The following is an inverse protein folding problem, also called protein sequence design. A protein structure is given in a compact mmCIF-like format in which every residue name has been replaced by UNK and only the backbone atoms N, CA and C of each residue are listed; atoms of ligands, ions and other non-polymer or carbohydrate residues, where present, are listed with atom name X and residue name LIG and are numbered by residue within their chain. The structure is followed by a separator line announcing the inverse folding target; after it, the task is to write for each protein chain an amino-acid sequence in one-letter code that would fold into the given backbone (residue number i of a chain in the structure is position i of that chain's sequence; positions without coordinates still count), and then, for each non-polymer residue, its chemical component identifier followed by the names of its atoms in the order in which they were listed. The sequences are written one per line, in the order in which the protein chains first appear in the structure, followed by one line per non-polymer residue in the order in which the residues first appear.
data_IF_678328381746
#
_entry.id   IF_678328381746
#
_cell.length_a   1.000
_cell.length_b   1.000
_cell.length_c   1.000
_cell.angle_alpha   90.00
_cell.angle_beta   90.00
_cell.angle_gamma   90.00
#
_symmetry.space_group_name_H-M   'P 1'
#
loop_
_entity.id
_entity.type
_entity.pdbx_description
1 polymer ?
#
# COMPACT_ATOMS: atom_id res chain seq x y z
N UNK A 1 -15.67 8.59 1.73
CA UNK A 1 -15.74 9.62 0.56
C UNK A 1 -15.31 8.53 -0.75
N UNK A 2 -15.69 8.48 -1.81
CA UNK A 2 -14.94 7.92 -3.08
C UNK A 2 -13.98 8.59 -3.71
N UNK A 3 -12.86 8.21 -3.73
CA UNK A 3 -11.57 8.80 -4.46
C UNK A 3 -11.75 9.12 -5.67
N UNK A 4 -12.20 10.36 -6.10
CA UNK A 4 -12.18 11.10 -7.51
C UNK A 4 -11.04 10.60 -8.44
N UNK A 5 -11.70 10.14 -9.67
CA UNK A 5 -11.08 9.67 -10.83
C UNK A 5 -10.15 10.78 -11.12
N UNK A 6 -9.87 11.44 -10.78
CA UNK A 6 -8.69 12.24 -11.64
C UNK A 6 -7.71 13.34 -10.66
N UNK A 7 -7.30 12.52 -9.73
CA UNK A 7 -6.27 12.93 -8.08
C UNK A 7 -5.42 12.05 -8.32
N UNK A 8 -4.21 12.13 -8.50
CA UNK A 8 -3.08 11.52 -7.89
C UNK A 8 -3.10 11.78 -6.16
N UNK A 9 -3.42 10.29 -5.35
CA UNK A 9 -2.60 10.71 -3.91
C UNK A 9 -1.66 10.68 -3.76
N UNK A 10 -1.07 11.52 -2.69
CA UNK A 10 0.26 11.39 -1.92
C UNK A 10 0.05 10.80 -0.52
N UNK A 11 0.74 9.81 -0.37
CA UNK A 11 0.09 8.53 0.32
C UNK A 11 1.22 8.51 1.59
N UNK A 12 1.34 9.20 3.00
CA UNK A 12 2.55 8.54 3.64
C UNK A 12 2.99 7.09 4.20
N UNK A 13 3.48 6.65 4.42
CA UNK A 13 3.44 4.99 5.01
C UNK A 13 3.48 5.36 6.23
N UNK A 14 2.63 4.24 6.92
CA UNK A 14 2.92 3.85 8.27
C UNK A 14 3.13 2.27 8.51
N UNK A 15 4.13 1.84 8.76
CA UNK A 15 4.12 0.50 8.94
C UNK A 15 4.64 0.00 10.22
N UNK A 16 3.63 -1.25 10.63
CA UNK A 16 3.80 -1.11 12.42
C UNK A 16 4.35 -2.46 12.59
N UNK A 17 5.88 -1.89 12.90
CA UNK A 17 6.29 -3.62 13.71
C UNK A 17 6.18 -3.51 15.37
N UNK A 18 6.27 -4.93 16.35
CA UNK A 18 6.95 -4.56 17.30
C UNK A 18 6.17 -3.54 18.41
N UNK A 19 5.32 -2.58 18.06
CA UNK A 19 4.27 -1.53 18.53
C UNK A 19 5.12 -0.69 18.19
N UNK A 20 5.95 -0.29 17.21
CA UNK A 20 6.51 0.87 16.56
C UNK A 20 6.00 1.02 15.20
N UNK A 21 6.26 2.37 15.07
CA UNK A 21 6.30 2.59 12.87
C UNK A 21 7.41 2.50 12.90
N UNK A 22 7.69 1.68 11.54
CA UNK A 22 9.19 1.35 11.36
C UNK A 22 9.48 1.19 10.05
N UNK A 23 10.50 1.40 9.37
CA UNK A 23 11.09 0.82 7.82
C UNK A 23 11.79 0.79 7.66
N UNK A 24 11.96 -0.85 6.92
CA UNK A 24 12.68 -1.22 6.48
C UNK A 24 13.41 -1.41 5.12
N UNK A 25 14.50 -1.80 5.19
CA UNK A 25 15.39 -1.85 3.67
C UNK A 25 14.24 -3.71 2.93
N UNK A 26 13.75 -3.29 1.90
CA UNK A 26 13.53 -4.52 0.78
C UNK A 26 12.47 -5.68 1.92
N UNK A 27 12.09 -4.62 2.98
CA UNK A 27 11.37 -5.58 3.84
C UNK A 27 11.77 -6.45 4.80
N UNK A 28 13.32 -6.85 4.46
CA UNK A 28 14.25 -7.50 5.76
C UNK A 28 13.80 -7.17 7.32
N UNK A 29 13.26 -8.16 7.38
CA UNK A 29 13.13 -7.79 9.11
C UNK A 29 14.85 -7.83 10.03
N UNK A 30 15.22 -6.85 10.59
CA UNK A 30 16.35 -6.40 11.53
C UNK A 30 17.09 -5.68 10.30
N UNK A 31 16.35 -4.77 9.16
CA UNK A 31 17.05 -3.91 8.24
C UNK A 31 16.38 -2.55 8.90
N UNK A 32 15.99 -2.51 9.92
CA UNK A 32 15.03 -1.23 10.29
C UNK A 32 15.97 -0.21 10.26
N UNK A 33 15.66 1.15 9.13
CA UNK A 33 16.18 2.10 9.37
C UNK A 33 15.64 3.09 9.86
N UNK A 34 14.57 3.26 10.21
CA UNK A 34 13.32 3.96 10.77
C UNK A 34 12.71 3.06 12.15
N UNK A 35 12.68 3.37 13.03
CA UNK A 35 11.99 3.08 14.15
C UNK A 35 11.45 3.63 14.97
N UNK A 36 9.64 4.53 14.95
CA UNK A 36 9.09 5.57 16.12
C UNK A 36 8.35 4.94 16.86
N UNK A 37 8.60 5.19 17.99
CA UNK A 37 7.29 4.92 19.30
C UNK A 37 5.80 5.82 18.57
N UNK A 38 5.09 4.70 19.12
CA UNK A 38 3.21 5.75 18.83
C UNK A 38 3.00 5.97 17.72
N UNK A 39 2.88 4.71 16.66
CA UNK A 39 2.51 4.70 15.67
C UNK A 39 1.66 5.28 15.10
N UNK A 40 0.24 5.56 16.04
CA UNK A 40 -0.78 6.48 15.75
C UNK A 40 -0.67 8.04 15.90
N UNK A 41 0.56 8.40 16.38
CA UNK A 41 1.24 9.89 16.41
C UNK A 41 1.31 10.64 15.00
N UNK A 42 2.74 9.08 14.98
CA UNK A 42 2.79 9.32 13.33
C UNK A 42 2.10 9.08 12.13
N UNK A 43 1.26 8.91 12.21
CA UNK A 43 -0.07 8.82 11.59
C UNK A 43 -0.81 10.26 11.50
N UNK A 44 -0.85 11.01 12.73
CA UNK A 44 -1.36 11.99 13.11
C UNK A 44 -0.84 13.05 12.78
N UNK A 45 1.17 12.90 12.54
CA UNK A 45 1.82 14.04 12.31
C UNK A 45 1.55 14.05 10.92
N UNK A 46 1.69 12.53 9.77
CA UNK A 46 1.11 13.60 8.19
C UNK A 46 0.03 13.51 7.98
N UNK A 47 -1.21 13.68 8.73
CA UNK A 47 -1.91 13.98 8.75
C UNK A 47 -2.51 15.85 9.10
N UNK A 48 -1.48 15.87 9.73
CA UNK A 48 -1.34 17.70 10.59
C UNK A 48 -0.27 18.55 9.62
N UNK A 49 -0.07 17.64 8.65
CA UNK A 49 1.02 18.27 7.49
C UNK A 49 0.43 17.78 5.92
N UNK A 50 -1.10 17.31 6.32
CA UNK A 50 -2.02 17.82 4.79
C UNK A 50 -1.94 16.43 4.41
N UNK A 51 -1.42 15.04 4.55
CA UNK A 51 -2.01 14.75 4.34
C UNK A 51 -3.59 13.55 4.44
N UNK A 52 -3.82 13.36 2.65
CA UNK A 52 -5.49 13.18 2.98
C UNK A 52 -5.71 11.78 2.77
N UNK A 53 -4.72 11.10 3.25
CA UNK A 53 -5.10 9.70 2.81
C UNK A 53 -3.59 8.59 3.66
N UNK A 54 -3.84 8.03 4.78
CA UNK A 54 -2.59 7.31 5.54
C UNK A 54 -2.72 5.75 4.65
N UNK A 55 -1.63 5.05 4.17
CA UNK A 55 -1.00 3.78 4.10
C UNK A 55 -0.74 3.32 5.24
N UNK A 56 -1.26 1.79 5.89
CA UNK A 56 -0.72 1.17 7.01
C UNK A 56 -0.45 0.21 6.52
N UNK A 57 0.58 -0.91 6.72
CA UNK A 57 0.91 -2.06 6.66
C UNK A 57 1.14 -2.77 7.75
N UNK A 58 0.33 -3.59 8.54
CA UNK A 58 0.95 -4.47 9.76
C UNK A 58 1.48 -5.63 9.71
N UNK A 59 2.90 -5.23 9.59
CA UNK A 59 4.42 -5.99 9.41
C UNK A 59 4.11 -7.65 10.27
N UNK A 60 3.51 -7.06 11.97
CA UNK A 60 3.25 -8.18 13.04
C UNK A 60 2.49 -8.97 12.16
N UNK A 61 1.51 -8.48 11.72
CA UNK A 61 0.49 -9.44 11.38
C UNK A 61 1.10 -10.49 10.10
N UNK A 62 2.32 -9.71 9.29
CA UNK A 62 2.65 -10.29 8.20
C UNK A 62 3.59 -11.38 8.48
N UNK A 63 4.21 -11.14 9.06
CA UNK A 63 5.54 -11.93 9.81
C UNK A 63 5.29 -13.01 10.79
N UNK A 64 4.46 -12.56 11.81
CA UNK A 64 4.11 -13.39 13.38
C UNK A 64 2.91 -13.94 13.23
N UNK A 65 2.16 -13.39 12.13
CA UNK A 65 0.85 -13.67 12.53
C UNK A 65 -0.23 -13.75 13.12
N UNK A 66 0.82 -12.58 13.73
CA UNK A 66 -0.33 -11.60 15.33
C UNK A 66 -0.60 -9.94 15.27
N UNK A 67 -2.00 -10.04 14.56
CA UNK A 67 -2.29 -8.81 13.93
C UNK A 67 -2.16 -7.53 15.38
N UNK A 68 -1.47 -6.60 15.10
CA UNK A 68 -1.45 -5.23 15.58
C UNK A 68 -3.01 -4.43 16.12
N UNK A 69 -4.18 -5.19 16.49
CA UNK A 69 -5.33 -4.65 16.32
C UNK A 69 -6.00 -3.58 16.90
N UNK A 70 -5.05 -3.62 18.28
CA UNK A 70 -5.11 -2.47 19.01
C UNK A 70 -4.03 -1.19 18.36
N UNK A 71 -3.63 -1.20 17.97
CA UNK A 71 -2.32 -0.30 17.41
C UNK A 71 -3.57 0.83 15.88
N UNK A 72 -3.70 -0.57 15.50
CA UNK A 72 -4.68 -0.01 14.26
C UNK A 72 -6.21 0.87 14.67
N UNK A 73 -6.64 0.75 15.85
CA UNK A 73 -7.86 0.89 16.72
C UNK A 73 -7.47 2.24 16.92
N UNK A 74 -5.78 2.17 17.64
CA UNK A 74 -5.57 4.10 18.01
C UNK A 74 -5.08 4.69 17.15
N UNK A 75 -5.09 4.10 15.73
CA UNK A 75 -4.65 5.06 14.47
C UNK A 75 -5.80 5.32 14.28
N UNK A 76 -7.02 4.49 13.93
CA UNK A 76 -8.00 5.38 13.47
C UNK A 76 -8.76 6.08 14.50
N UNK A 77 -8.58 6.00 15.66
CA UNK A 77 -9.17 7.34 16.80
C UNK A 77 -8.26 8.58 16.46
N UNK A 78 -7.04 8.60 16.04
CA UNK A 78 -6.03 9.87 15.92
C UNK A 78 -6.19 10.68 14.72
N UNK A 79 -6.76 9.99 13.54
CA UNK A 79 -6.41 10.17 12.47
C UNK A 79 -8.18 10.49 11.68
N UNK A 80 -8.47 11.53 11.27
CA UNK A 80 -10.03 11.57 10.71
C UNK A 80 -9.55 11.41 8.99
N UNK A 81 -8.57 11.61 8.06
CA UNK A 81 -8.25 10.75 6.88
C UNK A 81 -8.64 9.56 6.71
N UNK A 82 -9.00 9.02 5.52
CA UNK A 82 -9.28 7.67 5.08
C UNK A 82 -7.74 7.06 4.95
N UNK A 83 -8.30 5.68 5.67
CA UNK A 83 -6.60 4.53 5.65
C UNK A 83 -6.77 3.29 4.82
N UNK A 84 -6.01 3.23 4.28
CA UNK A 84 -5.67 2.20 3.69
C UNK A 84 -5.10 1.15 4.03
N UNK A 85 -5.25 -0.44 4.69
CA UNK A 85 -4.45 -1.00 5.36
C UNK A 85 -4.28 -2.68 4.09
N UNK A 86 -2.97 -2.64 4.62
CA UNK A 86 -2.66 -4.09 4.33
C UNK A 86 -1.63 -4.81 5.73
N UNK A 87 -1.38 -5.59 5.44
CA UNK A 87 -0.57 -6.66 6.37
C UNK A 87 -0.86 -7.83 7.04
N UNK A 88 -0.75 -8.99 6.91
CA UNK A 88 -1.08 -10.09 7.98
C UNK A 88 -2.76 -10.37 7.55
N UNK A 89 -3.77 -10.22 6.57
CA UNK A 89 -5.03 -10.25 6.11
C UNK A 89 -5.08 -11.56 5.76
N UNK A 90 -5.44 -12.84 6.53
CA UNK A 90 -4.84 -14.63 5.69
C UNK A 90 -6.80 -14.34 6.19
N UNK A 91 -7.54 -14.17 6.57
CA UNK A 91 -9.22 -14.55 6.27
C UNK A 91 -10.13 -13.54 5.87
N UNK A 92 -11.26 -14.28 5.10
CA UNK A 92 -11.70 -13.37 5.37
C UNK A 92 -12.72 -12.42 6.34
N UNK A 93 -12.78 -13.34 7.53
CA UNK A 93 -13.60 -12.72 9.04
C UNK A 93 -12.31 -11.45 8.69
N UNK A 94 -11.39 -11.71 8.93
CA UNK A 94 -10.76 -11.16 9.61
C UNK A 94 -10.62 -9.32 8.56
N UNK A 95 -10.84 -9.44 7.38
CA UNK A 95 -11.12 -8.36 6.62
C UNK A 95 -12.42 -7.89 6.40
N UNK A 96 -13.52 -8.92 7.06
CA UNK A 96 -14.47 -7.99 7.85
C UNK A 96 -14.22 -7.12 8.77
N UNK A 97 -13.85 -7.74 9.30
CA UNK A 97 -13.73 -7.16 11.06
C UNK A 97 -12.78 -5.96 10.65
N UNK A 98 -11.90 -5.73 9.91
CA UNK A 98 -11.02 -4.49 9.74
C UNK A 98 -12.10 -3.33 8.77
N UNK A 99 -12.80 -3.76 7.95
CA UNK A 99 -13.82 -2.94 6.90
C UNK A 99 -14.83 -2.49 7.92
N UNK A 100 -15.32 -3.13 9.02
CA UNK A 100 -16.63 -2.74 9.70
C UNK A 100 -15.56 -2.21 10.75
N UNK A 101 -14.27 -2.03 10.96
CA UNK A 101 -13.95 -0.69 11.55
C UNK A 101 -13.47 0.65 11.08
N UNK A 102 -14.61 0.81 9.75
CA UNK A 102 -14.44 1.83 8.67
C UNK A 102 -12.80 2.43 7.76
N UNK A 103 -12.43 0.87 8.37
CA UNK A 103 -10.71 1.03 6.84
C UNK A 103 -11.88 1.42 5.91
N UNK A 104 -11.38 2.55 5.00
CA UNK A 104 -12.03 2.45 3.72
C UNK A 104 -11.28 1.93 2.64
N UNK A 105 -10.12 1.20 2.75
CA UNK A 105 -9.72 0.27 1.78
C UNK A 105 -8.72 -0.85 2.43
N UNK A 106 -9.04 -2.02 1.94
CA UNK A 106 -8.38 -3.33 2.82
C UNK A 106 -7.31 -4.18 1.53
N UNK A 107 -6.22 -3.92 2.01
CA UNK A 107 -4.91 -4.38 0.96
C UNK A 107 -4.66 -5.91 1.09
N UNK A 108 -5.56 -6.50 0.06
CA UNK A 108 -5.07 -8.45 0.34
C UNK A 108 -3.72 -8.60 -0.55
N UNK A 109 -2.77 -9.30 -0.07
CA UNK A 109 -2.04 -9.49 -0.64
C UNK A 109 -1.71 -11.43 -1.07
N UNK A 110 -1.38 -12.24 -0.45
CA UNK A 110 -1.13 -13.44 -0.58
C UNK A 110 -2.21 -14.27 -0.35
N UNK A 111 -3.51 -14.01 0.26
CA UNK A 111 -5.12 -14.70 0.33
C UNK A 111 -6.03 -14.55 -1.20
N UNK A 112 -6.01 -13.38 -1.30
CA UNK A 112 -6.03 -12.88 -2.61
C UNK A 112 -5.80 -13.94 -4.00
N UNK A 113 -3.66 -13.63 -4.05
CA UNK A 113 -3.46 -14.29 -5.13
C UNK A 113 -3.65 -15.83 -5.03
N UNK A 114 -3.76 -16.57 -3.91
CA UNK A 114 -3.81 -18.31 -3.62
C UNK A 114 -5.41 -18.82 -3.63
N UNK A 115 -6.13 -17.17 -3.04
CA UNK A 115 -8.31 -17.85 -3.18
C UNK A 115 -8.61 -16.46 -4.10
N UNK A 116 -8.33 -16.11 -4.97
CA UNK A 116 -9.45 -15.16 -5.93
C UNK A 116 -10.81 -14.79 -5.34
N UNK A 117 -11.24 -16.02 -4.99
CA UNK A 117 -12.77 -16.29 -4.67
C UNK A 117 -13.16 -15.33 -3.21
N UNK A 118 -12.10 -15.21 -2.77
CA UNK A 118 -11.71 -14.46 -1.17
C UNK A 118 -12.08 -12.49 -2.23
N UNK A 119 -11.61 -12.55 -3.21
CA UNK A 119 -12.28 -10.71 -3.25
C UNK A 119 -13.46 -10.56 -3.52
N UNK A 120 -14.14 -11.90 -4.63
CA UNK A 120 -15.58 -11.81 -5.21
C UNK A 120 -16.24 -11.83 -3.57
N UNK A 121 -16.18 -12.32 -2.63
CA UNK A 121 -16.53 -12.35 -1.37
C UNK A 121 -16.79 -11.08 -0.82
N UNK A 122 -15.81 -10.57 -0.63
CA UNK A 122 -15.12 -9.06 -0.02
C UNK A 122 -16.14 -8.15 -1.18
N UNK A 123 -15.79 -7.96 -2.16
CA UNK A 123 -16.75 -7.55 -2.87
C UNK A 123 -17.76 -7.32 -3.30
N UNK A 124 -18.55 -8.32 -3.21
CA UNK A 124 -19.69 -8.51 -2.86
C UNK A 124 -21.04 -7.83 -2.03
N UNK A 125 -20.03 -8.00 -0.77
CA UNK A 125 -20.06 -7.25 0.72
C UNK A 125 -20.04 -5.55 0.80
N UNK A 126 -18.95 -5.52 0.46
CA UNK A 126 -18.80 -3.81 0.45
C UNK A 126 -18.13 -3.16 -0.58
N UNK A 127 -18.29 -3.55 -1.36
CA UNK A 127 -18.53 -3.02 -2.48
C UNK A 127 -17.03 -2.79 -2.95
N UNK A 128 -16.38 -2.97 -4.06
CA UNK A 128 -15.06 -2.90 -4.95
C UNK A 128 -14.06 -2.07 -4.78
N UNK A 129 -14.52 -0.78 -4.66
CA UNK A 129 -13.86 0.53 -4.29
C UNK A 129 -13.20 0.28 -2.87
N UNK A 130 -13.94 -0.71 -2.21
CA UNK A 130 -13.00 -1.01 -0.84
C UNK A 130 -12.14 -2.51 -0.62
N UNK A 131 -11.66 -2.84 -1.83
CA UNK A 131 -10.89 -3.90 -1.83
C UNK A 131 -9.35 -3.70 -3.03
N UNK A 132 -8.28 -3.74 -2.05
CA UNK A 132 -6.97 -3.50 -3.26
C UNK A 132 -6.53 -4.97 -3.31
N UNK A 133 -6.08 -5.09 -3.98
CA UNK A 133 -5.14 -6.08 -4.45
C UNK A 133 -4.04 -5.72 -4.55
N UNK A 134 -2.64 -6.44 -3.38
CA UNK A 134 -1.13 -6.02 -3.22
C UNK A 134 -0.23 -7.17 -4.18
N UNK A 135 -0.01 -6.83 -5.78
CA UNK A 135 0.98 -6.91 -6.10
C UNK A 135 2.55 -6.51 -6.19
N UNK A 136 3.28 -7.28 -5.65
CA UNK A 136 4.35 -6.83 -4.93
C UNK A 136 5.14 -7.80 -6.24
N UNK A 137 6.24 -6.79 -6.46
CA UNK A 137 7.32 -7.71 -7.65
C UNK A 137 8.52 -7.55 -7.79
N UNK A 138 9.47 -8.85 -7.84
CA UNK A 138 10.80 -9.08 -7.70
C UNK A 138 11.52 -9.76 -8.91
N UNK A 139 12.52 -9.28 -9.78
CA UNK A 139 12.46 -9.56 -11.26
C UNK A 139 11.39 -9.86 -11.75
N UNK A 140 10.46 -8.78 -11.92
CA UNK A 140 9.07 -9.51 -12.71
C UNK A 140 8.27 -10.08 -12.65
N UNK A 141 8.47 -10.82 -11.46
CA UNK A 141 7.59 -11.61 -11.45
C UNK A 141 6.83 -11.35 -9.90
N UNK A 142 5.28 -11.93 -9.34
CA UNK A 142 4.71 -11.83 -8.52
C UNK A 142 5.88 -12.58 -6.94
N UNK A 143 5.68 -11.94 -5.34
CA UNK A 143 6.27 -12.50 -4.54
C UNK A 143 4.83 -11.84 -3.66
N UNK A 144 4.84 -13.23 -2.89
CA UNK A 144 3.80 -13.80 -1.74
C UNK A 144 4.47 -13.67 -0.45
N UNK A 145 3.72 -14.04 0.57
CA UNK A 145 4.08 -14.20 2.31
C UNK A 145 5.15 -13.50 2.70
N UNK A 146 5.26 -12.37 2.22
CA UNK A 146 5.91 -10.88 2.91
C UNK A 146 7.43 -11.34 2.00
N UNK A 147 7.14 -11.04 0.94
CA UNK A 147 8.17 -11.60 -0.49
C UNK A 147 9.31 -12.56 -0.57
N UNK A 148 8.79 -13.83 0.77
CA UNK A 148 9.28 -14.70 0.67
C UNK A 148 9.51 -15.80 -0.62
N UNK A 149 8.55 -16.05 -0.67
CA UNK A 149 7.97 -16.57 -1.81
C UNK A 149 7.79 -16.52 -3.73
N UNK A 150 8.08 -16.62 -4.25
CA UNK A 150 8.33 -16.11 -5.35
C UNK A 150 7.43 -17.09 -6.43
N UNK A 151 5.93 -16.75 -7.00
CA UNK A 151 5.32 -17.13 -8.59
C UNK A 151 5.57 -17.34 -9.68
N UNK A 152 5.17 -18.03 -10.74
CA UNK A 152 6.14 -18.25 -11.89
C UNK A 152 4.82 -17.10 -12.87
N UNK A 153 4.52 -16.51 -12.34
CA UNK A 153 3.64 -15.16 -12.93
C UNK A 153 4.17 -13.94 -12.56
N UNK A 154 3.87 -12.95 -14.14
CA UNK A 154 4.52 -11.39 -13.62
C UNK A 154 2.60 -10.57 -13.63
N UNK A 155 3.39 -9.52 -12.64
CA UNK A 155 2.11 -8.96 -12.51
C UNK A 155 1.18 -8.77 -13.73
N UNK A 156 1.73 -8.62 -14.69
CA UNK A 156 0.74 -8.25 -15.99
C UNK A 156 -0.44 -9.59 -16.22
N UNK A 157 0.41 -10.58 -16.26
CA UNK A 157 -0.32 -12.02 -16.18
C UNK A 157 -1.59 -12.42 -15.59
N UNK A 158 -1.68 -11.90 -13.71
CA UNK A 158 -2.19 -12.52 -13.11
C UNK A 158 -3.16 -10.80 -13.14
N UNK A 159 -3.12 -9.56 -12.87
CA UNK A 159 -3.85 -8.78 -13.20
C UNK A 159 -5.34 -8.86 -13.65
N UNK A 160 -5.77 -9.12 -14.64
CA UNK A 160 -7.25 -8.66 -14.85
C UNK A 160 -7.91 -10.51 -14.26
N UNK A 161 -7.12 -11.32 -13.98
CA UNK A 161 -8.02 -12.35 -12.91
C UNK A 161 -8.12 -11.62 -11.98
N UNK A 162 -7.85 -10.42 -11.20
CA UNK A 162 -8.36 -9.92 -10.18
C UNK A 162 -9.22 -9.05 -10.50
N UNK A 163 -9.33 -8.23 -11.49
CA UNK A 163 -10.78 -7.31 -12.15
C UNK A 163 -11.77 -7.99 -12.17
N UNK A 164 -11.67 -9.43 -13.00
CA UNK A 164 -12.36 -10.27 -13.11
C UNK A 164 -13.04 -10.65 -11.37
N UNK A 165 -12.97 -10.95 -10.17
CA UNK A 165 -12.79 -11.11 -9.13
C UNK A 165 -13.75 -9.92 -8.76
N UNK A 166 -13.32 -8.63 -8.94
CA UNK A 166 -14.27 -7.55 -8.49
C UNK A 166 -13.60 -6.88 -7.61
N UNK A 167 -11.96 -7.08 -7.76
CA UNK A 167 -10.72 -5.93 -7.15
C UNK A 167 -11.41 -4.55 -7.88
N UNK A 168 -11.17 -3.56 -6.97
CA UNK A 168 -11.70 -2.08 -7.09
C UNK A 168 -10.04 -1.42 -7.66
N UNK A 169 -9.34 -1.67 -7.03
CA UNK A 169 -7.70 -1.15 -7.75
C UNK A 169 -6.49 -2.38 -7.21
N UNK A 170 -5.39 -1.51 -7.55
CA UNK A 170 -4.17 -2.66 -7.55
C UNK A 170 -3.22 -1.89 -6.62
N UNK A 171 -2.28 -2.44 -5.56
CA UNK A 171 -1.44 -1.75 -4.90
C UNK A 171 0.39 -2.42 -5.42
N UNK A 172 0.84 -1.39 -6.29
CA UNK A 172 1.91 -2.86 -6.98
C UNK A 172 3.13 -1.49 -6.02
N UNK A 173 3.90 -2.68 -6.03
CA UNK A 173 5.15 -2.28 -5.40
C UNK A 173 6.27 -3.00 -5.96
N UNK A 174 6.99 -2.44 -6.54
CA UNK A 174 8.58 -2.86 -7.12
C UNK A 174 9.57 -3.10 -6.00
N UNK A 175 9.86 -4.09 -5.64
CA UNK A 175 10.41 -4.54 -4.58
C UNK A 175 12.12 -4.55 -5.31
N UNK A 176 12.18 -4.61 -5.99
CA UNK A 176 13.69 -4.32 -6.51
C UNK A 176 14.50 -2.85 -6.44
N UNK A 177 13.58 -2.29 -5.88
CA UNK A 177 13.87 -0.58 -5.73
C UNK A 177 13.74 -0.65 -4.31
N UNK A 178 12.39 -1.00 -3.73
CA UNK A 178 11.86 -0.66 -2.24
C UNK A 178 12.99 -0.53 -1.35
N UNK A 179 13.24 0.53 -0.61
CA UNK A 179 13.82 0.85 0.95
C UNK A 179 15.20 1.07 0.05
N UNK A 180 15.97 1.24 -0.59
CA UNK A 180 17.22 1.46 -1.33
C UNK A 180 17.73 2.77 -1.65
N UNK A 181 16.45 3.83 -1.45
CA UNK A 181 16.64 5.33 -1.80
C UNK A 181 17.32 5.67 -3.27
N UNK A 182 17.26 5.01 -4.17
CA UNK A 182 17.92 4.49 -5.69
C UNK A 182 17.24 5.03 -6.48
N UNK A 183 15.83 5.72 -6.57
CA UNK A 183 14.73 5.83 -7.33
C UNK A 183 14.33 4.61 -8.06
N UNK A 184 13.23 4.63 -8.96
CA UNK A 184 12.17 4.00 -9.60
C UNK A 184 12.58 3.68 -11.16
N UNK A 185 11.87 2.70 -11.55
CA UNK A 185 11.52 2.42 -12.94
C UNK A 185 10.34 2.45 -13.59
N UNK A 186 9.69 3.65 -14.30
CA UNK A 186 8.24 3.61 -14.98
C UNK A 186 7.96 2.45 -15.79
N UNK A 187 8.69 1.60 -16.46
CA UNK A 187 8.44 0.56 -17.27
C UNK A 187 7.44 -0.36 -16.62
N UNK A 188 7.87 -0.82 -15.26
CA UNK A 188 6.45 -1.84 -14.44
C UNK A 188 5.41 -1.95 -14.72
N UNK A 189 4.72 -0.53 -13.97
CA UNK A 189 3.74 0.06 -13.80
C UNK A 189 3.22 0.42 -15.06
N UNK A 190 4.10 1.10 -16.17
CA UNK A 190 3.57 1.61 -17.26
C UNK A 190 2.93 -0.28 -18.02
N UNK A 191 3.46 -0.89 -17.96
CA UNK A 191 3.15 -2.44 -18.43
C UNK A 191 1.91 -2.92 -18.00
N UNK A 192 2.07 -3.25 -16.50
CA UNK A 192 1.02 -3.11 -15.66
C UNK A 192 -0.16 -2.17 -15.89
N UNK A 193 -0.20 -0.83 -16.25
CA UNK A 193 -1.58 -0.10 -16.76
C UNK A 193 -2.12 -0.55 -18.12
N UNK A 194 -1.26 -0.89 -19.13
CA UNK A 194 -1.48 -1.31 -20.34
C UNK A 194 -2.60 -3.26 -20.36
N UNK A 195 -1.97 -3.62 -19.18
CA UNK A 195 -2.39 -5.08 -19.21
C UNK A 195 -4.24 -5.14 -18.69
N UNK A 196 -4.55 -4.21 -17.83
CA UNK A 196 -5.61 -3.76 -16.84
C UNK A 196 -6.00 -2.68 -16.60
N UNK A 197 -7.55 -2.47 -16.39
CA UNK A 197 -8.48 -1.23 -16.33
C UNK A 197 -8.65 -1.21 -14.70
N UNK A 198 -7.86 -0.66 -13.90
CA UNK A 198 -7.77 -1.13 -12.81
C UNK A 198 -7.17 0.24 -12.30
N UNK A 199 -7.45 1.06 -11.02
CA UNK A 199 -7.24 2.17 -10.31
C UNK A 199 -5.48 1.49 -9.85
N UNK A 200 -4.50 1.94 -10.14
CA UNK A 200 -3.07 1.42 -9.82
C UNK A 200 -2.59 2.62 -8.83
N UNK A 201 -2.08 2.11 -7.26
CA UNK A 201 -1.24 2.99 -6.26
C UNK A 201 0.04 2.64 -6.44
N UNK A 202 1.10 3.24 -7.02
CA UNK A 202 2.48 2.71 -7.02
C UNK A 202 3.33 2.86 -6.13
N UNK A 203 3.93 1.78 -5.23
CA UNK A 203 4.76 2.03 -3.92
C UNK A 203 6.16 1.64 -4.45
N UNK A 204 7.52 1.75 -3.93
CA UNK A 204 8.83 1.53 -3.90
C UNK A 204 9.62 2.25 -4.87
N UNK A 205 10.83 2.99 -4.18
CA UNK A 205 11.52 3.57 -4.65
C UNK A 205 11.52 5.05 -4.91
N UNK A 206 10.23 5.66 -4.58
CA UNK A 206 10.20 6.80 -4.52
C UNK A 206 11.36 7.37 -3.73
N UNK A 207 11.78 8.51 -3.99
CA UNK A 207 13.00 9.09 -3.34
C UNK A 207 13.05 10.84 -3.43
N UNK A 208 12.47 11.09 -4.85
CA UNK A 208 12.36 12.84 -5.53
C UNK A 208 11.23 13.29 -5.97
N UNK A 209 10.90 14.52 -5.66
CA UNK A 209 9.67 14.78 -6.21
C UNK A 209 9.81 14.70 -7.82
N UNK A 210 10.54 14.49 -8.40
CA UNK A 210 10.39 14.34 -9.65
C UNK A 210 10.30 12.67 -10.26
N UNK A 211 10.39 11.88 -9.17
CA UNK A 211 9.46 10.60 -9.49
C UNK A 211 8.32 10.17 -9.28
N UNK A 212 7.68 11.83 -7.87
CA UNK A 212 6.49 11.70 -7.93
C UNK A 212 5.62 12.74 -9.26
N UNK A 213 6.70 13.72 -10.36
CA UNK A 213 5.72 14.06 -11.49
C UNK A 213 5.91 12.79 -12.68
N UNK A 214 6.78 12.15 -12.64
CA UNK A 214 6.64 10.91 -13.82
C UNK A 214 5.51 9.85 -13.05
N UNK A 215 5.55 9.63 -11.81
CA UNK A 215 4.19 8.54 -11.87
C UNK A 215 2.85 9.17 -11.60
N UNK A 216 2.63 10.71 -11.76
CA UNK A 216 1.80 11.46 -12.24
C UNK A 216 0.97 11.66 -13.28
N UNK A 217 2.40 11.77 -14.33
CA UNK A 217 2.49 11.78 -15.70
C UNK A 217 2.24 9.86 -16.24
N UNK A 218 2.63 9.16 -15.51
CA UNK A 218 1.70 7.94 -15.92
C UNK A 218 0.51 7.59 -15.81
N UNK A 219 -0.20 8.73 -14.39
CA UNK A 219 -1.54 8.41 -14.44
C UNK A 219 -1.82 7.49 -13.30
N UNK A 220 -0.92 7.10 -12.21
CA UNK A 220 -1.20 6.06 -11.55
C UNK A 220 -2.50 6.95 -10.59
N UNK A 221 -3.15 6.26 -9.60
CA UNK A 221 -4.38 6.63 -8.98
C UNK A 221 -3.43 7.45 -7.83
N UNK A 222 -2.63 6.70 -7.13
CA UNK A 222 -1.38 7.47 -6.07
C UNK A 222 -0.51 6.76 -5.93
N UNK A 223 0.77 7.24 -5.17
CA UNK A 223 1.45 6.67 -4.71
C UNK A 223 2.06 6.49 -3.24
N UNK A 224 2.36 5.71 -3.14
CA UNK A 224 2.68 5.56 -1.30
C UNK A 224 4.31 5.87 -0.94
N UNK A 225 4.50 6.85 -0.07
CA UNK A 225 5.96 7.36 0.33
C UNK A 225 6.42 6.99 1.71
N UNK A 226 7.19 5.82 1.94
CA UNK A 226 8.32 5.55 3.14
C UNK A 226 9.05 6.30 3.08
N UNK A 227 10.20 5.66 3.35
CA UNK A 227 11.26 5.72 4.16
C UNK A 227 12.26 7.23 3.29
N UNK A 228 11.74 7.47 2.34
CA UNK A 228 11.75 8.99 1.42
C UNK A 228 11.28 9.85 2.20
N UNK A 229 10.18 10.16 3.24
CA UNK A 229 9.93 10.99 3.85
C UNK A 229 10.85 10.91 5.45
N UNK A 230 10.59 9.92 5.64
CA UNK A 230 11.38 9.79 7.84
C UNK A 230 12.64 10.05 7.55
N UNK A 231 13.75 9.97 5.91
CA UNK A 231 14.69 10.64 5.90
C UNK A 231 15.03 11.65 5.40
N UNK A 232 13.87 12.80 5.14
CA UNK A 232 13.79 13.98 4.81
C UNK A 232 14.46 14.61 3.38
N UNK A 233 14.07 13.01 2.37
CA UNK A 233 14.68 13.19 1.33
C UNK A 233 13.75 13.78 0.51
N UNK A 234 12.45 13.72 0.95
CA UNK A 234 11.05 14.45 0.42
C UNK A 234 10.44 15.25 1.43
N UNK A 235 9.82 16.24 0.96
CA UNK A 235 9.48 17.02 1.78
C UNK A 235 7.79 16.80 1.78
N UNK A 236 6.77 16.23 2.57
CA UNK A 236 5.98 16.25 2.54
C UNK A 236 4.54 17.08 1.89
N UNK A 237 5.49 18.11 2.39
CA UNK A 237 4.11 19.30 2.07
C UNK A 237 5.04 20.10 0.36
N UNK A 238 5.85 19.31 -0.04
CA UNK A 238 6.09 19.53 -1.46
C UNK A 238 5.46 18.42 -2.13
N UNK A 239 5.34 17.46 -1.82
CA UNK A 239 4.96 16.32 -2.08
C UNK A 239 3.72 16.40 -2.29
N UNK A 240 2.93 16.82 -1.72
CA UNK A 240 1.13 17.45 -1.58
C UNK A 240 0.70 18.19 -2.97
N UNK A 241 1.30 19.00 -3.44
CA UNK A 241 1.40 20.01 -4.60
C UNK A 241 1.34 19.46 -5.65
N UNK A 242 1.34 18.50 -5.97
CA UNK A 242 1.31 17.34 -7.26
C UNK A 242 0.05 16.46 -6.91
N UNK A 243 -0.40 16.90 -5.80
CA UNK A 243 -1.99 15.87 -5.59
C UNK A 243 -2.68 17.12 -6.37
N UNK A 244 -3.85 16.67 -7.39
CA UNK A 244 -4.25 17.41 -7.74
C UNK A 244 -5.77 17.89 -6.85
N UNK A 245 -5.95 18.96 -6.67
CA UNK A 245 -6.99 19.83 -5.79
C UNK A 245 -8.34 18.86 -6.72
#
# INVERSE_FOLDING_TARGET
MSFKKDEMLIMPAVDIKNGKCVQLVQGEPGSEMVEIENPELVAKHWEDLGAKNIHVIDLDGTINGIASFDIIKRILKEVSVPIQLGGGIRSVEYARELLDLDIERVIIGTMGIQNPETITKLSDEYGSDRIMISLDSKDNKVVIKGWQEKIDKSPTEISQEFKDHGAGSILFTNVDVEGLLGGFYTEPVEKLKKSVDLPIVYSGGITTIEDIKKLNESGVEGVVIGSALYTDKIDLTEALKYQKR
#
